data_IF_200771650620
#
_entry.id   IF_200771650620
#
_cell.length_a   1.000
_cell.length_b   1.000
_cell.length_c   1.000
_cell.angle_alpha   90.00
_cell.angle_beta   90.00
_cell.angle_gamma   90.00
#
_symmetry.space_group_name_H-M   'P 1'
#
loop_
_entity.id
_entity.type
_entity.pdbx_description
1 polymer ?
#
# COMPACT_ATOMS: atom_id res chain seq x y z
N UNK A 1 15.56 7.02 -6.93
CA UNK A 1 13.99 7.59 -6.31
C UNK A 1 13.45 7.65 -4.92
N UNK A 2 12.98 8.75 -4.81
CA UNK A 2 12.45 9.32 -3.39
C UNK A 2 11.45 8.69 -2.79
N UNK A 3 11.50 7.63 -2.20
CA UNK A 3 9.83 6.94 -2.10
C UNK A 3 9.60 6.96 -0.70
N UNK A 4 8.11 7.79 -0.79
CA UNK A 4 7.46 7.91 0.28
C UNK A 4 6.85 6.87 0.99
N UNK A 5 7.39 6.58 2.35
CA UNK A 5 6.89 5.11 2.78
C UNK A 5 6.04 5.43 3.92
N UNK A 6 4.96 4.70 3.84
CA UNK A 6 4.03 4.99 5.26
C UNK A 6 4.32 4.06 6.42
N UNK A 7 4.41 4.46 7.54
CA UNK A 7 4.60 4.17 8.68
C UNK A 7 3.62 4.14 9.76
N UNK A 8 3.45 2.89 10.80
CA UNK A 8 2.31 3.25 11.98
C UNK A 8 3.50 3.17 13.32
N UNK A 9 2.89 3.83 13.75
CA UNK A 9 3.85 3.62 15.29
C UNK A 9 3.14 2.87 16.39
N UNK A 10 4.05 2.24 17.26
CA UNK A 10 3.06 1.47 18.07
C UNK A 10 2.41 1.87 19.09
N UNK A 11 1.87 3.40 19.23
CA UNK A 11 0.95 4.18 19.78
C UNK A 11 -0.18 4.09 19.34
N UNK A 12 -0.06 3.37 17.78
CA UNK A 12 -0.94 3.41 16.61
C UNK A 12 -0.90 5.18 15.48
N UNK A 13 -0.10 5.78 15.79
CA UNK A 13 0.20 7.06 15.11
C UNK A 13 0.39 6.66 13.42
N UNK A 14 -0.09 6.82 12.75
CA UNK A 14 -0.14 6.98 11.15
C UNK A 14 0.51 8.26 10.21
N UNK A 15 1.87 7.69 10.43
CA UNK A 15 2.27 8.92 9.65
C UNK A 15 2.41 8.93 7.88
N UNK A 16 2.03 9.88 7.45
CA UNK A 16 2.11 9.54 5.83
C UNK A 16 3.08 10.28 4.80
N UNK A 17 4.18 10.20 4.18
CA UNK A 17 5.02 11.02 4.02
C UNK A 17 4.37 12.65 2.90
N UNK A 18 5.15 13.57 3.03
CA UNK A 18 4.63 14.24 1.74
C UNK A 18 5.35 14.40 0.46
N UNK A 19 6.49 13.19 0.27
CA UNK A 19 6.65 12.85 -0.97
C UNK A 19 5.90 11.58 -1.20
N UNK A 20 5.75 11.25 -2.77
CA UNK A 20 4.67 10.45 -3.56
C UNK A 20 4.84 8.93 -2.85
N UNK A 21 3.78 8.65 -2.24
CA UNK A 21 3.65 7.11 -1.71
C UNK A 21 4.24 5.97 -2.78
N UNK A 22 5.30 5.21 -2.76
CA UNK A 22 5.11 3.92 -3.71
C UNK A 22 6.21 2.99 -2.72
N UNK A 23 5.57 2.36 -2.30
CA UNK A 23 5.89 0.99 -1.24
C UNK A 23 5.77 -0.76 -2.00
N UNK A 24 6.98 -1.33 -1.70
CA UNK A 24 6.76 -2.58 -1.97
C UNK A 24 5.70 -3.90 -1.51
N UNK A 25 5.52 -4.87 -1.73
CA UNK A 25 4.91 -5.99 -1.26
C UNK A 25 5.10 -5.85 0.14
N UNK A 26 6.26 -6.25 0.06
CA UNK A 26 6.95 -6.47 1.35
C UNK A 26 7.24 -5.83 2.65
N UNK A 27 6.98 -4.30 2.29
CA UNK A 27 6.72 -2.89 3.19
C UNK A 27 5.07 -2.78 2.94
N UNK A 28 4.37 -3.28 2.53
CA UNK A 28 2.58 -3.09 2.62
C UNK A 28 2.75 -3.92 3.87
N UNK A 29 2.83 -5.07 3.68
CA UNK A 29 2.90 -6.64 4.28
C UNK A 29 3.28 -6.32 6.07
N UNK A 30 4.26 -5.45 6.23
CA UNK A 30 5.21 -4.95 7.17
C UNK A 30 4.31 -3.70 8.02
N UNK A 31 4.21 -2.92 7.25
CA UNK A 31 2.72 -1.98 7.33
C UNK A 31 1.65 -2.34 8.54
N UNK A 32 0.63 -3.14 7.83
CA UNK A 32 -0.31 -3.78 7.90
C UNK A 32 0.02 -5.06 8.96
N UNK A 33 0.67 -5.45 9.25
CA UNK A 33 1.29 -6.78 10.41
C UNK A 33 0.66 -8.11 9.77
N UNK A 34 0.61 -8.11 8.92
CA UNK A 34 0.50 -9.26 7.79
C UNK A 34 1.11 -10.02 6.98
N UNK A 35 1.38 -11.10 6.46
CA UNK A 35 2.42 -11.68 5.24
C UNK A 35 2.18 -11.41 3.84
N UNK A 36 3.72 -11.42 3.75
CA UNK A 36 3.34 -11.10 1.90
C UNK A 36 2.61 -11.57 0.91
N UNK A 37 2.07 -13.08 1.29
CA UNK A 37 1.35 -13.77 0.56
C UNK A 37 0.14 -13.74 0.26
N UNK A 38 -0.68 -12.80 1.87
CA UNK A 38 -1.82 -12.26 1.68
C UNK A 38 -1.66 -10.95 1.03
N UNK A 39 -0.70 -9.91 1.05
CA UNK A 39 -0.89 -8.70 0.17
C UNK A 39 -0.79 -9.21 -1.32
N UNK A 40 0.12 -10.53 -1.70
CA UNK A 40 -0.07 -10.66 -2.97
C UNK A 40 -1.21 -11.22 -3.43
N UNK A 41 -1.82 -11.93 -3.03
CA UNK A 41 -3.18 -12.18 -3.19
C UNK A 41 -4.41 -11.31 -3.34
N UNK A 42 -4.35 -10.27 -2.56
CA UNK A 42 -4.79 -9.03 -2.39
C UNK A 42 -4.87 -8.16 -3.91
N UNK A 43 -3.75 -7.87 -4.52
CA UNK A 43 -3.48 -7.29 -4.96
C UNK A 43 -3.63 -8.41 -6.30
N UNK A 44 -3.58 -9.06 -6.81
CA UNK A 44 -4.17 -10.42 -7.87
C UNK A 44 -5.24 -9.76 -8.02
N UNK A 45 -6.28 -10.17 -6.90
CA UNK A 45 -8.04 -10.19 -6.74
C UNK A 45 -8.02 -8.38 -7.69
N UNK A 46 -7.30 -7.25 -6.55
CA UNK A 46 -7.56 -6.61 -7.10
C UNK A 46 -7.77 -6.37 -8.82
N UNK A 47 -6.86 -6.24 -9.15
CA UNK A 47 -6.35 -6.04 -10.55
C UNK A 47 -7.45 -7.52 -11.44
N UNK A 48 -7.54 -8.13 -11.07
CA UNK A 48 -8.73 -9.53 -11.69
C UNK A 48 -9.73 -8.55 -11.53
N UNK A 49 -10.17 -8.19 -10.56
CA UNK A 49 -11.50 -7.64 -10.93
C UNK A 49 -11.62 -6.45 -11.86
N UNK A 50 -10.67 -5.57 -11.93
CA UNK A 50 -10.08 -4.21 -12.61
C UNK A 50 -10.91 -3.47 -11.71
N UNK A 51 -10.46 -3.80 -10.37
CA UNK A 51 -10.79 -1.98 -9.21
C UNK A 51 -10.15 -1.40 -9.62
N UNK A 52 -8.50 -1.16 -9.92
CA UNK A 52 -7.44 -0.41 -10.14
C UNK A 52 -6.49 -0.50 -11.17
N UNK A 53 -6.36 0.25 -12.22
CA UNK A 53 -5.15 0.23 -13.33
C UNK A 53 -3.76 -0.35 -12.62
N UNK A 54 -3.23 -1.07 -13.42
CA UNK A 54 -2.49 -1.73 -13.02
C UNK A 54 -1.17 -0.55 -13.56
N UNK A 55 -0.97 -0.31 -14.73
CA UNK A 55 -0.44 0.91 -15.50
C UNK A 55 -0.17 2.52 -14.56
N UNK A 56 -1.13 2.24 -13.84
CA UNK A 56 -1.02 3.73 -13.43
C UNK A 56 -1.06 3.51 -11.32
N UNK A 57 -1.16 2.18 -10.89
CA UNK A 57 -1.31 1.92 -9.39
C UNK A 57 0.30 1.39 -9.05
N UNK A 58 0.88 0.90 -10.47
CA UNK A 58 2.01 -0.39 -10.18
C UNK A 58 3.30 0.53 -11.20
N UNK A 59 4.64 0.81 -10.63
CA UNK A 59 5.93 0.90 -11.35
C UNK A 59 6.53 -0.02 -10.81
N UNK A 60 7.23 -0.49 -11.66
CA UNK A 60 8.77 -1.07 -11.99
C UNK A 60 10.21 -0.68 -11.60
N UNK A 61 10.67 -0.90 -10.46
CA UNK A 61 11.95 -0.23 -10.12
C UNK A 61 13.07 -0.86 -10.52
N UNK A 62 14.13 -0.90 -10.89
CA UNK A 62 15.59 -1.51 -11.36
C UNK A 62 16.39 -0.81 -10.27
N UNK A 63 17.37 -1.79 -9.80
CA UNK A 63 18.51 -1.17 -8.83
C UNK A 63 19.61 -1.30 -9.53
N UNK A 64 20.54 -0.68 -9.04
CA UNK A 64 22.05 -0.45 -9.79
C UNK A 64 22.56 -1.73 -9.71
N UNK A 65 21.56 -2.90 -8.92
CA UNK A 65 22.69 -4.21 -8.49
C UNK A 65 22.25 -5.08 -9.71
N UNK A 66 21.25 -5.05 -10.12
CA UNK A 66 20.50 -5.59 -11.34
C UNK A 66 19.04 -6.25 -10.81
N UNK A 67 18.73 -5.69 -9.50
CA UNK A 67 17.42 -6.48 -9.06
C UNK A 67 16.37 -5.35 -8.80
N UNK A 68 15.42 -6.05 -9.44
CA UNK A 68 14.04 -5.02 -9.72
C UNK A 68 12.79 -5.49 -8.53
N UNK A 69 12.21 -4.54 -9.19
CA UNK A 69 10.94 -5.00 -7.59
C UNK A 69 9.72 -3.83 -8.20
N UNK A 70 8.73 -4.29 -8.11
CA UNK A 70 7.53 -3.52 -7.87
C UNK A 70 7.08 -2.66 -6.73
N UNK A 71 6.33 -1.57 -6.92
CA UNK A 71 5.97 -1.08 -5.81
C UNK A 71 5.06 -0.62 -6.50
N UNK A 72 3.69 0.23 -5.39
CA UNK A 72 2.21 0.33 -5.63
C UNK A 72 2.58 1.93 -4.47
N UNK A 73 1.19 2.49 -5.48
CA UNK A 73 0.84 3.74 -4.96
C UNK A 73 -0.33 3.78 -3.68
N UNK A 74 -0.33 4.72 -2.93
CA UNK A 74 -1.06 5.17 -1.79
C UNK A 74 -2.85 4.14 -2.36
N UNK A 75 -2.86 4.59 -3.09
CA UNK A 75 -4.24 4.26 -4.25
C UNK A 75 -4.43 2.48 -3.98
N UNK A 76 -3.44 2.14 -4.28
CA UNK A 76 -3.35 0.36 -4.58
C UNK A 76 -3.31 0.06 -2.84
N UNK A 77 -2.50 0.99 -1.85
CA UNK A 77 -1.89 0.49 -0.74
C UNK A 77 -3.91 0.59 0.19
N UNK A 78 -4.71 1.70 0.08
CA UNK A 78 -6.20 1.42 0.08
C UNK A 78 -6.87 0.51 -0.19
N UNK A 79 -7.10 -0.07 -1.02
CA UNK A 79 -7.44 -1.13 -1.75
C UNK A 79 -7.20 -1.97 -1.05
N UNK A 80 -5.92 -2.44 -0.57
CA UNK A 80 -5.38 -3.22 -0.24
C UNK A 80 -5.81 -3.21 1.34
N UNK A 81 -5.90 -2.29 1.74
CA UNK A 81 -6.25 -2.22 3.41
C UNK A 81 -7.67 -2.50 3.31
N UNK A 82 -8.81 -2.22 2.34
CA UNK A 82 -10.22 -2.72 2.62
C UNK A 82 -10.25 -4.23 2.46
N UNK A 83 -9.32 -4.68 1.74
CA UNK A 83 -9.37 -5.90 1.40
C UNK A 83 -9.15 -7.44 2.47
N UNK A 84 -8.03 -6.61 3.67
CA UNK A 84 -6.91 -7.66 4.63
C UNK A 84 -8.16 -7.25 5.69
N UNK A 85 -8.71 -6.15 5.86
CA UNK A 85 -9.16 -5.95 7.47
C UNK A 85 -8.75 -6.19 8.19
N UNK A 86 -7.07 -5.94 8.35
CA UNK A 86 -6.41 -5.98 9.83
C UNK A 86 -6.75 -5.03 10.34
N UNK A 87 -5.84 -5.53 11.98
CA UNK A 87 -6.12 -3.99 12.90
C UNK A 87 -5.62 -2.79 12.50
N UNK A 88 -4.58 -3.40 11.64
CA UNK A 88 -3.42 -2.12 11.50
C UNK A 88 -4.13 -1.29 10.38
N UNK A 89 -4.71 -1.98 9.23
CA UNK A 89 -5.59 -1.63 7.95
C UNK A 89 -6.85 -0.86 8.39
N UNK A 90 -7.12 -1.40 9.46
CA UNK A 90 -8.27 -0.39 9.74
C UNK A 90 -8.19 0.66 10.75
N UNK A 91 -7.57 0.98 11.40
CA UNK A 91 -6.59 1.96 11.95
C UNK A 91 -5.85 3.17 10.81
N UNK A 92 -5.42 2.37 9.50
CA UNK A 92 -4.79 3.42 8.50
C UNK A 92 -5.56 3.81 7.70
N UNK A 93 -7.32 3.13 7.21
CA UNK A 93 -8.67 3.24 7.00
C UNK A 93 -9.17 4.61 7.74
N UNK A 94 -9.04 4.34 8.99
CA UNK A 94 -9.98 5.47 9.87
C UNK A 94 -9.02 6.57 9.68
N UNK A 95 -7.91 7.27 9.46
CA UNK A 95 -7.05 8.05 9.68
C UNK A 95 -7.14 8.79 7.93
N UNK A 96 -7.23 7.82 7.20
CA UNK A 96 -6.97 8.50 5.59
C UNK A 96 -8.64 8.86 5.33
N UNK A 97 -9.64 7.99 5.93
CA UNK A 97 -10.96 8.29 5.96
C UNK A 97 -11.34 9.48 5.66
N UNK A 98 -10.90 10.42 6.71
CA UNK A 98 -11.10 11.67 7.05
C UNK A 98 -11.18 12.74 6.11
N UNK A 99 -10.02 12.67 5.00
CA UNK A 99 -9.62 13.37 3.94
C UNK A 99 -10.77 12.90 2.55
N UNK A 100 -11.16 11.96 2.69
CA UNK A 100 -12.10 10.97 1.31
C UNK A 100 -13.22 12.06 1.36
N UNK A 101 -14.08 12.27 0.44
CA UNK A 101 -15.09 12.79 -0.03
C UNK A 101 -16.40 11.67 -0.04
N UNK A 102 -17.45 12.16 1.06
CA UNK A 102 -18.87 11.47 1.25
C UNK A 102 -19.34 11.14 0.16
N UNK A 103 -19.88 10.18 -0.08
CA UNK A 103 -20.61 9.62 -1.43
C UNK A 103 -22.38 9.62 -1.03
#
# INVERSE_FOLDING_TARGET
MDRGIITISETGAVTIPTAPVWMTQFEIADLFGIFSCDIRKAIRAIYKNKELSETDTMKYIKQTDGISYDVYDLEMIIAIAFKICSKESILFLSLIHISEPTR
#
